data_IF_652008439642
#
_entry.id   IF_652008439642
#
_cell.length_a   1.000
_cell.length_b   1.000
_cell.length_c   1.000
_cell.angle_alpha   90.00
_cell.angle_beta   90.00
_cell.angle_gamma   90.00
#
_symmetry.space_group_name_H-M   'P 1'
#
loop_
_entity.id
_entity.type
_entity.pdbx_description
1 polymer ?
#
# COMPACT_ATOMS: atom_id res chain seq x y z
N UNK A 1 5.06 20.10 -5.94
CA UNK A 1 4.35 18.38 -6.03
C UNK A 1 5.17 17.25 -5.07
N UNK A 2 4.02 16.84 -4.14
CA UNK A 2 4.17 15.90 -3.12
C UNK A 2 5.48 14.92 -3.87
N UNK A 3 6.26 14.44 -2.53
CA UNK A 3 6.99 13.04 -2.95
C UNK A 3 5.58 12.31 -2.63
N UNK A 4 6.23 11.06 -3.80
CA UNK A 4 5.50 9.68 -3.71
C UNK A 4 4.94 9.00 -2.90
N UNK A 5 3.99 8.30 -2.38
CA UNK A 5 3.03 8.38 -1.42
C UNK A 5 2.93 6.53 -1.30
N UNK A 6 4.09 5.74 -0.75
CA UNK A 6 2.98 4.59 -0.23
C UNK A 6 2.84 3.65 0.87
N UNK A 7 1.31 3.46 0.62
CA UNK A 7 0.82 2.79 1.85
C UNK A 7 1.38 1.75 2.07
N UNK A 8 1.75 0.71 3.09
CA UNK A 8 1.81 -0.51 3.17
C UNK A 8 1.69 -1.07 4.37
N UNK A 9 1.43 -2.28 4.85
CA UNK A 9 0.99 -3.18 6.10
C UNK A 9 0.14 -4.21 5.76
N UNK A 10 -0.28 -5.14 6.88
CA UNK A 10 -1.54 -6.07 6.84
C UNK A 10 -2.87 -5.57 5.97
N UNK A 11 -3.25 -6.45 5.81
CA UNK A 11 -5.14 -6.37 5.57
C UNK A 11 -5.78 -6.12 6.19
N UNK A 12 -7.10 -5.17 6.27
CA UNK A 12 -7.74 -4.75 6.71
C UNK A 12 -6.70 -3.43 7.78
N UNK A 13 -5.50 -2.97 7.35
CA UNK A 13 -5.29 -1.93 8.09
C UNK A 13 -5.39 -0.70 7.44
N UNK A 14 -6.70 -0.71 6.54
CA UNK A 14 -6.87 0.81 5.81
C UNK A 14 -6.14 1.33 4.73
N UNK A 15 -4.88 0.53 3.86
CA UNK A 15 -4.67 1.17 2.90
C UNK A 15 -4.90 2.18 1.64
N UNK A 16 -6.25 1.25 1.20
CA UNK A 16 -6.56 1.54 0.12
C UNK A 16 -7.76 2.19 0.31
N UNK A 17 -8.55 2.51 1.69
CA UNK A 17 -8.98 3.53 1.87
C UNK A 17 -8.50 4.70 2.34
N UNK A 18 -7.49 4.90 3.12
CA UNK A 18 -6.95 5.89 3.21
C UNK A 18 -5.99 7.02 2.31
N UNK A 19 -5.87 5.55 1.05
CA UNK A 19 -5.08 6.09 -0.08
C UNK A 19 -6.14 7.23 -1.13
N UNK A 20 -7.13 6.71 -1.05
CA UNK A 20 -8.59 6.85 -1.89
C UNK A 20 -8.87 8.27 -1.31
N UNK A 21 -9.14 8.64 0.04
CA UNK A 21 -9.39 9.96 0.72
C UNK A 21 -8.34 10.62 1.31
N UNK A 22 -6.78 10.68 0.97
CA UNK A 22 -5.86 11.36 0.69
C UNK A 22 -5.81 12.18 -0.91
N UNK A 23 -6.28 11.01 -1.55
CA UNK A 23 -6.13 11.78 -3.37
C UNK A 23 -7.01 12.37 -2.99
N UNK A 24 -8.29 12.10 -2.77
CA UNK A 24 -9.96 12.82 -3.22
C UNK A 24 -9.60 14.20 -2.30
N UNK A 25 -8.63 14.24 -1.22
CA UNK A 25 -8.57 15.34 -0.35
C UNK A 25 -7.32 16.86 -1.03
N UNK A 26 -6.31 15.89 -2.18
CA UNK A 26 -6.04 16.74 -3.40
C UNK A 26 -6.09 17.72 -4.37
N UNK A 27 -5.97 18.72 -4.00
CA UNK A 27 -6.46 18.99 -5.63
C UNK A 27 -5.95 18.44 -7.22
N UNK A 28 -4.95 17.71 -7.19
CA UNK A 28 -4.62 16.78 -8.33
C UNK A 28 -3.70 15.80 -7.88
N UNK A 29 -4.27 14.81 -7.86
CA UNK A 29 -4.06 13.39 -6.96
C UNK A 29 -4.51 12.20 -8.20
N UNK A 30 -3.47 11.47 -7.94
CA UNK A 30 -3.77 9.92 -8.23
C UNK A 30 -3.68 9.21 -7.06
N UNK A 31 -5.10 7.83 -7.11
CA UNK A 31 -4.42 6.66 -5.94
C UNK A 31 -4.62 5.43 -6.88
N UNK A 32 -3.58 4.58 -6.98
CA UNK A 32 -3.18 3.69 -7.23
C UNK A 32 -3.31 2.15 -6.38
N UNK A 33 -4.05 1.76 -6.53
CA UNK A 33 -4.37 0.11 -6.11
C UNK A 33 -4.26 -0.79 -6.58
N UNK A 34 -2.78 -1.32 -5.64
CA UNK A 34 -1.81 -2.60 -6.79
C UNK A 34 -2.83 -3.79 -6.59
N UNK A 35 -3.52 -3.84 -5.89
CA UNK A 35 -4.36 -5.03 -5.78
C UNK A 35 -5.20 -4.88 -7.66
N UNK A 36 -5.49 -3.85 -7.50
CA UNK A 36 -6.38 -3.68 -8.99
C UNK A 36 -5.51 -3.99 -9.90
N UNK A 37 -4.42 -3.59 -9.94
CA UNK A 37 -3.41 -3.44 -11.30
C UNK A 37 -2.92 -4.90 -11.40
N UNK A 38 -3.05 -5.96 -9.89
CA UNK A 38 -2.75 -7.44 -10.49
C UNK A 38 -3.47 -7.71 -11.15
N UNK A 39 -4.90 -7.33 -10.96
CA UNK A 39 -6.27 -8.41 -11.64
C UNK A 39 -6.40 -7.77 -13.30
N UNK A 40 -5.24 -7.41 -13.44
CA UNK A 40 -5.07 -7.23 -14.88
C UNK A 40 -4.56 -8.70 -15.57
N UNK A 41 -3.76 -9.37 -14.73
CA UNK A 41 -3.50 -10.68 -15.03
C UNK A 41 -5.09 -11.89 -15.07
N UNK A 42 -6.00 -11.65 -16.12
CA UNK A 42 -6.96 -12.63 -16.40
C UNK A 42 -6.90 -13.87 -16.21
N UNK A 43 -5.28 -14.79 -16.39
CA UNK A 43 -5.06 -16.19 -16.51
C UNK A 43 -3.40 -15.91 -17.03
N UNK A 44 -3.16 -17.21 -15.96
CA UNK A 44 -1.74 -17.39 -15.13
C UNK A 44 -1.59 -16.31 -13.94
N UNK A 45 -2.96 -16.09 -13.85
CA UNK A 45 -2.58 -15.21 -11.81
C UNK A 45 -2.01 -16.37 -10.99
N UNK A 46 -0.92 -15.74 -10.08
CA UNK A 46 -0.70 -16.85 -9.41
C UNK A 46 -0.78 -16.04 -7.58
N UNK A 47 -1.21 -16.24 -6.54
CA UNK A 47 -1.18 -15.45 -5.63
C UNK A 47 0.28 -15.26 -5.22
N UNK A 48 0.49 -14.29 -3.86
CA UNK A 48 1.69 -14.29 -3.23
C UNK A 48 2.45 -15.49 -2.79
N UNK A 49 1.49 -16.36 -2.22
CA UNK A 49 1.92 -17.66 -1.55
C UNK A 49 2.26 -18.19 -2.33
N UNK A 50 2.22 -18.76 -3.86
CA UNK A 50 2.33 -19.74 -4.59
C UNK A 50 3.59 -19.67 -5.04
N UNK A 51 4.50 -19.50 -4.49
CA UNK A 51 6.23 -19.46 -4.43
C UNK A 51 7.33 -18.17 -5.42
N UNK A 52 7.57 -19.08 -6.27
CA UNK A 52 8.39 -18.46 -7.54
C UNK A 52 7.55 -17.38 -7.66
N UNK A 53 6.89 -17.99 -8.69
CA UNK A 53 4.89 -17.16 -9.42
C UNK A 53 4.68 -16.17 -8.53
N UNK A 54 4.40 -16.35 -7.69
CA UNK A 54 3.58 -15.58 -6.67
C UNK A 54 4.33 -14.32 -6.20
N UNK A 55 5.55 -14.68 -6.20
CA UNK A 55 7.31 -13.73 -5.67
C UNK A 55 7.05 -12.64 -6.94
N UNK A 56 6.95 -13.37 -8.44
CA UNK A 56 7.43 -12.58 -9.40
C UNK A 56 6.62 -11.71 -9.74
N UNK A 57 4.85 -12.10 -9.64
CA UNK A 57 3.73 -11.22 -9.81
C UNK A 57 3.59 -10.13 -9.12
N UNK A 58 4.36 -10.31 -7.33
CA UNK A 58 4.45 -9.26 -6.51
C UNK A 58 5.44 -8.25 -7.16
N UNK A 59 6.44 -8.64 -7.77
CA UNK A 59 7.62 -7.64 -8.47
C UNK A 59 6.65 -7.10 -9.49
N UNK A 60 6.29 -7.68 -10.48
CA UNK A 60 5.90 -7.47 -11.44
C UNK A 60 4.26 -6.24 -11.10
N UNK A 61 3.31 -6.21 -10.30
CA UNK A 61 2.77 -6.07 -9.59
C UNK A 61 2.86 -4.49 -9.25
N UNK A 62 3.94 -4.22 -8.49
CA UNK A 62 4.81 -2.85 -7.89
C UNK A 62 5.93 -2.36 -9.13
N UNK A 63 6.10 -2.93 -9.81
CA UNK A 63 6.63 -2.17 -11.40
C UNK A 63 5.79 -1.87 -12.46
N UNK A 64 4.99 -2.53 -12.29
CA UNK A 64 3.49 -1.73 -13.51
C UNK A 64 2.91 -0.22 -12.22
N UNK A 65 3.02 -0.78 -10.94
CA UNK A 65 2.31 0.49 -10.47
C UNK A 65 3.61 1.81 -10.35
N UNK A 66 4.67 1.64 -10.01
CA UNK A 66 6.14 2.25 -10.42
C UNK A 66 5.58 3.31 -11.96
N UNK A 67 5.63 2.55 -13.04
CA UNK A 67 5.15 2.89 -13.95
C UNK A 67 3.96 4.38 -14.15
N UNK A 68 2.67 3.59 -14.38
CA UNK A 68 1.76 4.24 -13.81
C UNK A 68 1.87 5.86 -13.04
N UNK A 69 2.47 5.72 -12.07
CA UNK A 69 2.99 6.41 -10.73
C UNK A 69 3.86 7.48 -11.28
N UNK A 70 5.29 6.73 -12.04
CA UNK A 70 6.03 7.77 -12.88
C UNK A 70 5.01 8.77 -13.91
N UNK A 71 3.90 8.05 -14.77
CA UNK A 71 3.82 8.95 -15.90
C UNK A 71 2.46 10.15 -15.47
N UNK A 72 1.35 9.83 -14.33
CA UNK A 72 1.09 10.49 -13.51
C UNK A 72 1.83 11.69 -13.14
N UNK A 73 3.34 11.80 -12.15
CA UNK A 73 3.61 12.57 -11.95
C UNK A 73 4.56 13.16 -12.67
N UNK A 74 4.56 12.88 -14.38
CA UNK A 74 4.99 13.71 -15.50
C UNK A 74 4.31 14.48 -15.69
N UNK A 75 3.08 14.65 -15.76
CA UNK A 75 2.00 15.59 -15.83
C UNK A 75 1.12 16.16 -14.85
N UNK A 76 1.88 15.90 -13.63
CA UNK A 76 1.44 16.51 -12.58
C UNK A 76 0.72 16.54 -11.45
N UNK A 77 0.22 15.15 -11.46
CA UNK A 77 -0.69 14.47 -10.60
C UNK A 77 0.81 14.07 -9.08
N UNK A 78 -0.40 14.49 -8.10
CA UNK A 78 0.64 13.91 -7.04
C UNK A 78 0.41 12.46 -7.07
N UNK A 79 0.56 11.67 -6.28
CA UNK A 79 0.61 9.99 -6.10
C UNK A 79 0.58 9.31 -4.80
N UNK A 80 -0.57 8.07 -4.95
CA UNK A 80 -0.68 7.59 -3.46
C UNK A 80 -0.83 6.22 -4.04
N UNK A 81 -0.41 5.26 -3.66
CA UNK A 81 -0.30 4.31 -4.03
C UNK A 81 -0.12 3.17 -2.99
N UNK A 82 -1.44 2.13 -2.92
CA UNK A 82 -1.58 1.02 -1.81
C UNK A 82 -1.28 -0.23 -2.05
N UNK A 83 -0.26 -1.37 -1.17
CA UNK A 83 0.41 -2.28 -1.57
C UNK A 83 0.65 -3.20 -0.42
N UNK A 84 0.81 -4.02 -0.34
CA UNK A 84 0.96 -4.99 0.63
C UNK A 84 2.65 -4.89 0.29
N UNK A 85 3.70 -4.33 1.03
CA UNK A 85 5.45 -4.52 0.35
C UNK A 85 5.79 -5.48 1.16
N UNK A 86 7.05 -6.13 0.82
CA UNK A 86 7.86 -6.55 1.02
C UNK A 86 8.73 -6.10 0.73
N UNK A 87 9.92 -6.84 1.49
CA UNK A 87 11.40 -6.17 1.20
C UNK A 87 11.97 -5.82 0.02
N UNK A 88 12.01 -7.01 -0.99
CA UNK A 88 12.03 -7.01 -2.84
C UNK A 88 11.18 -5.73 -3.29
N UNK A 89 10.03 -5.60 -2.75
CA UNK A 89 8.87 -4.76 -3.75
C UNK A 89 9.28 -3.12 -3.09
N UNK A 90 10.04 -3.26 -1.80
CA UNK A 90 10.45 -1.99 -1.63
C UNK A 90 11.69 -1.56 -2.32
N UNK A 91 12.56 -2.10 -2.59
CA UNK A 91 13.54 -2.22 -3.20
C UNK A 91 13.12 -1.55 -4.95
N UNK A 92 11.92 -2.13 -5.17
CA UNK A 92 11.74 -1.49 -6.62
C UNK A 92 10.91 -0.32 -6.53
N UNK A 93 10.30 0.07 -5.61
CA UNK A 93 9.54 1.40 -5.15
C UNK A 93 10.93 2.32 -5.05
N UNK A 94 12.03 1.88 -4.14
CA UNK A 94 13.04 3.02 -4.18
C UNK A 94 13.47 3.38 -5.25
N UNK A 95 13.83 2.22 -6.08
CA UNK A 95 14.79 2.38 -7.44
C UNK A 95 13.60 3.48 -8.21
N UNK A 96 12.52 2.76 -8.66
CA UNK A 96 11.97 3.21 -9.42
C UNK A 96 10.97 5.04 -9.13
N UNK A 97 10.80 5.14 -8.29
CA UNK A 97 10.04 6.31 -7.66
C UNK A 97 11.29 7.20 -7.47
N UNK A 98 11.82 8.35 -7.85
CA UNK A 98 12.07 9.16 -6.85
C UNK A 98 11.77 9.84 -5.59
N UNK A 99 12.18 9.58 -4.48
CA UNK A 99 12.32 10.47 -3.30
C UNK A 99 10.53 9.89 -2.78
N UNK A 100 10.41 8.52 -3.16
CA UNK A 100 9.42 7.80 -2.69
C UNK A 100 9.43 7.95 -1.35
N UNK A 101 8.62 7.66 -0.29
CA UNK A 101 7.54 8.08 0.88
C UNK A 101 6.53 6.57 1.48
N UNK A 102 7.72 5.70 2.18
CA UNK A 102 7.07 4.63 2.34
C UNK A 102 6.75 4.59 3.73
N UNK A 103 5.06 4.09 3.85
CA UNK A 103 4.40 4.60 5.37
C UNK A 103 4.00 3.65 5.62
N UNK A 104 4.34 2.59 6.95
CA UNK A 104 3.90 1.23 7.41
C UNK A 104 2.51 0.99 8.26
N UNK A 105 1.28 1.08 8.14
CA UNK A 105 0.20 0.90 8.77
C UNK A 105 0.36 -0.31 9.68
N UNK A 106 0.36 -0.14 10.68
CA UNK A 106 0.93 -1.19 11.92
C UNK A 106 -0.84 -1.30 12.44
N UNK A 107 -1.17 -2.52 12.27
CA UNK A 107 -2.48 -3.10 13.21
C UNK A 107 -2.54 -4.41 13.71
N UNK A 108 -3.55 -4.53 15.09
CA UNK A 108 -3.06 -6.05 15.54
C UNK A 108 -4.35 -7.04 14.99
N UNK A 109 -3.64 -8.06 14.67
CA UNK A 109 -4.47 -9.25 14.07
C UNK A 109 -5.89 -9.01 14.91
N UNK A 110 -6.50 -9.21 15.72
CA UNK A 110 -7.74 -9.12 16.80
C UNK A 110 -8.13 -7.68 15.92
N UNK A 111 -7.94 -6.45 15.82
CA UNK A 111 -8.68 -5.55 14.56
C UNK A 111 -8.68 -5.40 13.60
N UNK A 112 -7.44 -5.69 13.14
CA UNK A 112 -8.01 -6.60 11.66
C UNK A 112 -8.71 -7.47 11.38
N UNK A 113 -9.21 -8.39 12.21
CA UNK A 113 -10.34 -9.63 11.95
C UNK A 113 -11.61 -8.54 11.86
N UNK A 114 -11.79 -7.77 13.42
CA UNK A 114 -12.91 -6.95 13.66
C UNK A 114 -13.42 -5.98 12.36
N UNK A 115 -12.46 -5.37 11.50
CA UNK A 115 -12.70 -4.37 10.29
C UNK A 115 -13.06 -5.30 9.65
N UNK A 116 -11.80 -6.54 9.13
CA UNK A 116 -12.37 -7.68 7.89
C UNK A 116 -14.14 -8.17 7.96
N UNK A 117 -14.57 -8.26 9.34
CA UNK A 117 -15.73 -8.79 9.76
C UNK A 117 -17.22 -8.06 9.04
N UNK A 118 -16.50 -6.94 8.65
CA UNK A 118 -17.63 -6.01 8.77
C UNK A 118 -17.40 -5.84 6.97
N UNK A 119 -16.87 -5.97 6.24
CA UNK A 119 -16.50 -6.06 4.59
C UNK A 119 -17.07 -7.59 3.75
N UNK A 120 -17.35 -7.35 2.63
CA UNK A 120 -17.11 -9.17 1.81
C UNK A 120 -15.51 -9.44 1.88
N UNK A 121 -15.96 -10.72 2.61
CA UNK A 121 -14.43 -11.18 2.46
C UNK A 121 -14.01 -11.56 1.10
N UNK A 122 -13.10 -11.41 0.89
CA UNK A 122 -11.67 -11.40 -0.35
C UNK A 122 -10.39 -12.67 -0.13
N UNK A 123 -10.64 -12.70 1.09
CA UNK A 123 -9.13 -13.72 1.17
C UNK A 123 -9.87 -14.34 2.37
N UNK A 124 -9.29 -16.05 2.01
CA UNK A 124 -9.99 -17.09 3.44
C UNK A 124 -9.11 -16.71 4.71
N UNK A 125 -9.52 -17.44 5.80
CA UNK A 125 -8.93 -16.99 6.92
C UNK A 125 -7.41 -16.95 7.14
N UNK A 126 -6.72 -18.94 6.40
CA UNK A 126 -5.42 -19.20 6.19
C UNK A 126 -5.07 -17.95 5.24
N UNK A 127 -5.43 -17.48 4.48
CA UNK A 127 -4.45 -16.20 3.49
C UNK A 127 -4.52 -14.96 4.24
N UNK A 128 -5.80 -14.74 5.06
CA UNK A 128 -5.60 -13.29 5.82
C UNK A 128 -4.55 -13.39 7.07
N UNK A 129 -4.38 -14.57 7.19
CA UNK A 129 -3.51 -15.13 8.77
C UNK A 129 -2.15 -14.79 7.88
N UNK A 130 -1.55 -15.59 6.37
CA UNK A 130 -0.71 -15.26 5.65
C UNK A 130 -0.11 -13.76 6.14
N UNK A 131 -1.24 -13.37 5.40
CA UNK A 131 -0.61 -11.69 5.16
C UNK A 131 -0.26 -10.89 6.29
N UNK A 132 -0.74 -11.08 7.23
CA UNK A 132 -0.37 -10.47 8.60
C UNK A 132 0.81 -11.24 9.44
N UNK A 133 1.30 -12.67 8.91
CA UNK A 133 2.34 -13.01 9.41
C UNK A 133 3.45 -12.80 8.11
N UNK A 134 3.37 -12.37 7.06
CA UNK A 134 4.34 -11.79 6.04
C UNK A 134 4.70 -10.35 6.58
N UNK A 135 3.57 -9.57 7.27
CA UNK A 135 4.12 -8.30 7.99
C UNK A 135 4.77 -8.38 9.14
N UNK A 136 4.38 -9.21 9.79
CA UNK A 136 5.31 -9.12 10.87
C UNK A 136 6.30 -10.03 10.62
N UNK A 137 6.66 -10.35 10.28
CA UNK A 137 7.70 -11.49 10.34
C UNK A 137 9.04 -10.66 9.11
N UNK A 138 8.50 -10.21 7.93
CA UNK A 138 9.37 -9.70 6.75
C UNK A 138 8.52 -8.10 6.51
N UNK A 139 8.77 -7.26 7.34
CA UNK A 139 8.22 -5.79 6.79
C UNK A 139 9.46 -5.25 6.24
N UNK A 140 8.62 -3.99 5.31
CA UNK A 140 9.96 -3.46 4.59
C UNK A 140 10.58 -2.69 5.71
N UNK A 141 11.80 -1.62 5.17
CA UNK A 141 11.91 -0.92 5.69
C UNK A 141 11.29 0.09 5.28
N UNK A 142 10.30 1.17 6.32
CA UNK A 142 9.35 2.28 6.30
C UNK A 142 10.26 3.42 6.66
N UNK A 143 9.97 4.38 5.74
CA UNK A 143 10.45 6.05 6.51
C UNK A 143 9.49 6.62 7.46
N UNK A 144 8.12 5.56 7.76
CA UNK A 144 7.28 6.41 8.86
C UNK A 144 6.80 5.13 8.94
N UNK A 145 6.34 4.76 10.62
CA UNK A 145 5.26 4.28 10.81
C UNK A 145 3.93 4.18 11.53
N UNK A 146 2.80 3.74 11.70
CA UNK A 146 1.41 4.66 12.02
C UNK A 146 0.72 2.96 12.28
N UNK A 147 0.53 3.38 14.06
CA UNK A 147 -0.26 2.79 14.63
C UNK A 147 -1.65 2.77 14.54
N UNK A 148 -2.40 2.11 13.50
CA UNK A 148 -3.83 2.92 13.46
C UNK A 148 -4.55 1.59 14.59
N UNK A 149 -4.47 1.05 15.69
CA UNK A 149 -5.56 0.21 16.30
C UNK A 149 -6.04 1.35 16.99
N UNK A 150 -7.33 1.27 17.15
CA UNK A 150 -8.55 2.19 17.78
C UNK A 150 -8.88 3.67 17.18
N UNK A 151 -7.85 3.44 16.34
CA UNK A 151 -8.49 5.01 14.83
C UNK A 151 -9.35 5.27 13.84
N UNK A 152 -10.16 6.15 13.92
CA UNK A 152 -10.77 6.20 12.83
C UNK A 152 -10.17 6.14 11.79
N UNK A 153 -11.29 6.27 10.25
CA UNK A 153 -10.22 6.18 9.04
C UNK A 153 -9.71 7.91 8.86
N UNK A 154 -11.01 8.93 9.57
CA UNK A 154 -10.50 10.37 9.33
C UNK A 154 -9.11 10.86 10.10
N UNK A 155 -9.44 9.92 11.69
CA UNK A 155 -8.00 10.02 12.19
C UNK A 155 -6.51 9.14 11.39
N UNK A 156 -6.90 7.77 10.55
CA UNK A 156 -5.76 7.72 9.96
C UNK A 156 -5.43 8.52 8.98
N UNK A 157 -6.30 8.88 7.77
CA UNK A 157 -6.30 10.14 7.08
C UNK A 157 -5.20 11.35 7.53
N UNK A 158 -6.11 11.72 8.58
CA UNK A 158 -5.55 13.24 9.19
C UNK A 158 -3.94 13.03 9.50
N UNK A 159 -3.36 11.88 10.27
CA UNK A 159 -2.04 11.75 10.59
C UNK A 159 -1.41 11.16 9.17
N UNK A 160 -1.77 10.72 7.89
CA UNK A 160 -1.26 10.46 7.10
C UNK A 160 -0.59 11.85 6.21
N UNK A 161 -1.80 12.88 6.10
CA UNK A 161 -1.84 13.79 5.40
C UNK A 161 -0.64 14.75 6.03
N UNK A 162 -1.06 14.54 7.38
CA UNK A 162 0.55 15.69 7.92
C UNK A 162 2.18 15.15 7.21
N UNK A 163 2.11 13.53 7.95
CA UNK A 163 3.09 12.95 7.58
C UNK A 163 3.97 13.23 6.01
N UNK A 164 2.82 13.29 5.00
CA UNK A 164 3.09 13.85 3.80
C UNK A 164 3.19 14.79 3.63
N UNK A 165 2.64 15.87 4.15
CA UNK A 165 3.06 17.37 3.67
C UNK A 165 4.16 17.39 4.55
N UNK A 166 4.84 16.99 5.77
CA UNK A 166 5.72 17.32 6.21
C UNK A 166 7.36 16.73 5.69
N UNK A 167 7.06 15.78 5.35
CA UNK A 167 7.73 14.56 4.08
C UNK A 167 8.29 15.30 2.90
N UNK A 168 7.89 16.22 2.56
CA UNK A 168 8.14 17.13 1.31
C UNK A 168 9.45 17.97 1.34
N UNK A 169 10.29 17.39 0.90
CA UNK A 169 11.47 18.25 0.57
C UNK A 169 11.22 19.88 0.30
N UNK A 170 12.10 20.58 0.90
CA UNK A 170 12.12 21.78 0.60
C UNK A 170 12.88 21.63 -1.00
#
# INVERSE_FOLDING_TARGET
MRRPLVLTGASAAGKSTCARALADQSARAACIDVDDVRQLVRSGAAAPWEGPAGRAQLLLGATNACALGRNLLAVGFDVVIADVVTPDTAAVYRRELSDVLLVRLVITFREAQRRAATRPAHLTDEEFAWVHRLDAGAAPAADAVLDVDGLSVEQQVASLAELWRTSSSD
#
